data_IF_515905704514
#
_entry.id   IF_515905704514
#
_cell.length_a   1.000
_cell.length_b   1.000
_cell.length_c   1.000
_cell.angle_alpha   90.00
_cell.angle_beta   90.00
_cell.angle_gamma   90.00
#
_symmetry.space_group_name_H-M   'P 1'
#
loop_
_entity.id
_entity.type
_entity.pdbx_description
1 polymer ?
#
# COMPACT_ATOMS: atom_id res chain seq x y z
N UNK A 1 16.59 50.06 0.78
CA UNK A 1 18.23 49.66 0.36
C UNK A 1 17.91 47.99 0.46
N UNK A 2 17.74 47.29 -1.26
CA UNK A 2 18.84 47.06 -1.69
C UNK A 2 19.64 45.76 -1.08
N UNK A 3 19.42 44.39 -1.17
CA UNK A 3 20.68 43.40 -2.28
C UNK A 3 19.79 42.09 -2.51
N UNK A 4 19.41 42.44 -3.85
CA UNK A 4 19.27 41.20 -4.53
C UNK A 4 20.69 40.31 -4.79
N UNK A 5 20.71 38.84 -4.56
CA UNK A 5 21.62 38.10 -4.94
C UNK A 5 20.84 36.52 -5.91
N UNK A 6 21.05 36.96 -6.92
CA UNK A 6 21.05 35.63 -7.87
C UNK A 6 21.84 35.15 -7.82
N UNK A 7 22.28 33.54 -7.60
CA UNK A 7 22.61 32.34 -8.42
C UNK A 7 21.92 31.46 -9.23
N UNK A 8 22.31 31.46 -10.41
CA UNK A 8 22.00 30.87 -11.32
C UNK A 8 23.50 29.60 -11.34
N UNK A 9 23.00 28.33 -11.13
CA UNK A 9 24.31 27.12 -11.81
C UNK A 9 23.46 26.69 -12.73
N UNK A 10 23.74 26.60 -13.76
CA UNK A 10 23.53 25.51 -14.24
C UNK A 10 24.65 24.72 -15.12
N UNK A 11 24.14 23.14 -14.78
CA UNK A 11 25.35 22.49 -15.13
C UNK A 11 24.69 21.54 -16.42
N UNK A 12 25.02 21.19 -17.16
CA UNK A 12 24.32 19.98 -18.55
C UNK A 12 25.17 19.35 -18.30
N UNK A 13 24.59 17.86 -18.25
CA UNK A 13 25.36 16.97 -18.44
C UNK A 13 25.01 15.86 -19.74
N UNK A 14 25.84 15.55 -20.36
CA UNK A 14 25.60 15.13 -21.88
C UNK A 14 25.47 13.74 -21.80
N UNK A 15 24.75 13.16 -22.42
CA UNK A 15 24.34 12.04 -22.90
C UNK A 15 25.23 11.32 -23.54
N UNK A 16 25.30 9.73 -23.13
CA UNK A 16 26.35 9.22 -24.21
C UNK A 16 25.49 7.99 -24.30
N UNK A 17 25.21 7.44 -25.15
CA UNK A 17 24.76 6.22 -25.94
C UNK A 17 25.82 5.11 -26.44
N UNK A 18 25.51 4.10 -25.62
CA UNK A 18 25.83 2.82 -26.35
C UNK A 18 25.35 1.94 -26.49
N UNK A 19 25.09 1.91 -27.95
CA UNK A 19 24.76 0.82 -28.60
C UNK A 19 25.67 -0.49 -28.75
N UNK A 20 25.41 -1.74 -28.37
CA UNK A 20 25.62 -2.91 -28.22
C UNK A 20 24.63 -3.67 -29.33
N UNK A 21 24.28 -3.98 -30.46
CA UNK A 21 24.10 -5.44 -31.14
C UNK A 21 24.56 -6.26 -30.83
N UNK A 22 23.95 -7.65 -30.34
CA UNK A 22 24.90 -8.99 -30.60
C UNK A 22 23.22 -9.61 -31.31
N UNK A 23 23.80 -10.01 -32.83
CA UNK A 23 22.62 -10.96 -33.74
C UNK A 23 22.87 -12.72 -33.09
N UNK A 24 21.44 -13.30 -33.35
CA UNK A 24 21.45 -14.56 -33.23
C UNK A 24 22.23 -16.23 -33.71
N UNK A 25 22.43 -16.66 -33.09
CA UNK A 25 22.64 -18.25 -33.15
C UNK A 25 21.78 -18.97 -33.47
N UNK A 26 22.07 -19.22 -35.04
CA UNK A 26 21.09 -20.60 -35.31
C UNK A 26 21.48 -22.08 -35.23
N UNK A 27 20.73 -22.56 -34.20
CA UNK A 27 21.78 -23.51 -34.80
C UNK A 27 20.19 -25.11 -34.93
N UNK A 28 20.45 -25.92 -36.04
CA UNK A 28 19.39 -26.52 -36.60
C UNK A 28 19.53 -27.62 -35.95
N UNK A 29 18.50 -28.85 -35.38
CA UNK A 29 18.43 -29.91 -35.22
C UNK A 29 17.99 -31.11 -35.18
N UNK A 30 18.03 -31.74 -35.99
CA UNK A 30 17.51 -33.06 -36.60
C UNK A 30 16.33 -33.55 -35.51
N UNK A 31 15.10 -34.41 -36.37
CA UNK A 31 13.78 -35.00 -35.55
C UNK A 31 14.35 -36.37 -35.02
N UNK A 32 13.92 -37.16 -33.63
CA UNK A 32 14.13 -37.68 -33.34
C UNK A 32 12.74 -38.40 -33.18
N UNK A 33 12.33 -40.18 -33.59
CA UNK A 33 11.15 -41.11 -33.50
C UNK A 33 10.30 -40.79 -32.01
N UNK A 34 9.06 -41.03 -32.36
CA UNK A 34 8.01 -40.99 -31.35
C UNK A 34 8.73 -42.51 -30.65
N UNK A 35 8.42 -42.52 -29.40
CA UNK A 35 8.76 -43.21 -27.83
C UNK A 35 7.61 -42.83 -27.69
N UNK A 36 6.47 -44.14 -27.70
CA UNK A 36 5.15 -44.52 -26.37
C UNK A 36 5.21 -44.46 -25.36
N UNK A 37 4.84 -43.39 -24.23
CA UNK A 37 5.11 -44.05 -22.86
C UNK A 37 3.63 -43.37 -22.00
N UNK A 38 3.42 -44.86 -21.90
CA UNK A 38 2.47 -45.22 -20.73
C UNK A 38 2.05 -44.36 -19.74
N UNK A 39 0.68 -43.91 -19.58
CA UNK A 39 0.23 -43.36 -18.92
C UNK A 39 0.52 -43.66 -16.91
N UNK A 40 0.93 -43.14 -16.36
CA UNK A 40 0.63 -43.08 -15.19
C UNK A 40 -0.44 -42.46 -14.32
N UNK A 41 -1.36 -43.34 -13.62
CA UNK A 41 -2.43 -43.58 -12.96
C UNK A 41 -2.82 -41.42 -11.89
N UNK A 42 -3.17 -40.75 -11.96
CA UNK A 42 -3.52 -39.43 -11.23
C UNK A 42 -3.92 -40.42 -9.99
N UNK A 43 -3.37 -40.02 -8.86
CA UNK A 43 -3.90 -40.15 -7.75
C UNK A 43 -4.35 -38.56 -7.26
N UNK A 44 -5.45 -38.45 -6.66
CA UNK A 44 -5.90 -36.84 -6.17
C UNK A 44 -5.05 -37.01 -4.71
N UNK A 45 -4.27 -36.17 -4.44
CA UNK A 45 -3.72 -36.19 -3.77
C UNK A 45 -4.80 -34.90 -2.83
N UNK A 46 -5.66 -35.14 -2.33
CA UNK A 46 -6.69 -34.17 -1.22
C UNK A 46 -5.16 -34.07 -0.35
N UNK A 47 -4.47 -33.04 -0.31
CA UNK A 47 -3.79 -32.01 1.07
C UNK A 47 -4.82 -31.00 1.43
N UNK A 48 -4.84 -31.52 2.92
CA UNK A 48 -5.89 -30.18 3.69
C UNK A 48 -5.41 -28.81 3.63
N UNK A 49 -6.01 -27.98 2.21
CA UNK A 49 -5.85 -26.38 2.64
C UNK A 49 -5.60 -26.21 4.17
N UNK A 50 -4.82 -25.79 4.58
CA UNK A 50 -4.59 -25.45 5.97
C UNK A 50 -5.58 -23.97 5.74
N UNK A 51 -6.83 -24.01 6.15
CA UNK A 51 -6.73 -22.45 5.80
C UNK A 51 -6.48 -21.28 6.71
N UNK A 52 -5.89 -20.59 6.24
CA UNK A 52 -5.32 -19.35 6.84
C UNK A 52 -5.93 -18.51 7.38
N UNK A 53 -5.97 -18.12 8.89
CA UNK A 53 -6.55 -17.68 9.52
C UNK A 53 -7.31 -16.29 8.75
N UNK A 54 -8.65 -16.07 8.23
CA UNK A 54 -8.78 -15.41 7.50
C UNK A 54 -8.97 -13.45 8.40
N UNK A 55 -8.68 -13.28 8.20
CA UNK A 55 -8.62 -11.39 9.17
C UNK A 55 -9.83 -11.02 8.37
N UNK A 56 -10.36 -10.84 9.93
CA UNK A 56 -11.84 -9.91 9.55
C UNK A 56 -12.18 -8.53 9.68
N UNK A 57 -12.94 -7.74 8.09
CA UNK A 57 -12.80 -6.89 7.90
C UNK A 57 -13.29 -5.95 9.55
N UNK A 58 -12.75 -5.07 9.34
CA UNK A 58 -12.79 -3.85 10.51
C UNK A 58 -13.33 -2.13 9.79
N UNK A 59 -14.57 -2.09 9.95
CA UNK A 59 -15.65 -1.09 9.21
C UNK A 59 -15.13 0.09 10.52
N UNK A 60 -14.19 1.33 9.65
CA UNK A 60 -13.81 2.53 10.19
C UNK A 60 -14.77 3.26 9.96
N UNK A 61 -15.65 3.34 9.07
CA UNK A 61 -16.58 4.24 8.67
C UNK A 61 -17.46 4.11 7.61
N UNK A 62 -19.05 4.05 7.95
CA UNK A 62 -19.60 4.17 7.01
C UNK A 62 -20.57 5.19 6.91
N UNK A 63 -20.74 5.87 6.09
CA UNK A 63 -21.37 7.49 6.25
C UNK A 63 -21.76 7.94 5.12
N UNK A 64 -23.10 8.74 4.57
CA UNK A 64 -23.56 9.15 3.48
C UNK A 64 -22.36 9.55 2.00
N UNK A 65 -21.26 10.05 3.01
CA UNK A 65 -20.46 10.50 2.61
C UNK A 65 -19.10 9.92 2.08
N UNK A 66 -18.84 8.94 3.01
CA UNK A 66 -17.89 7.75 2.58
C UNK A 66 -17.49 6.28 3.35
N UNK A 67 -16.98 5.87 2.52
CA UNK A 67 -16.85 4.21 3.60
C UNK A 67 -15.32 3.89 3.77
N UNK A 68 -15.22 3.65 4.66
CA UNK A 68 -13.87 2.57 5.26
C UNK A 68 -13.77 1.51 5.72
N UNK A 69 -12.91 0.54 5.12
CA UNK A 69 -12.59 -0.77 5.68
C UNK A 69 -11.46 -1.00 5.86
N UNK A 70 -10.76 -1.44 6.38
CA UNK A 70 -9.58 -2.33 6.73
C UNK A 70 -10.08 -3.73 6.70
N UNK A 71 -8.99 -4.14 5.43
CA UNK A 71 -9.69 -5.45 4.22
C UNK A 71 -8.52 -6.61 5.10
N UNK A 72 -7.64 -6.21 5.29
CA UNK A 72 -6.22 -6.90 6.13
C UNK A 72 -4.97 -6.53 6.95
N UNK A 73 -4.65 -7.06 7.20
CA UNK A 73 -2.98 -6.91 8.06
C UNK A 73 -1.96 -7.59 7.55
N UNK A 74 -0.74 -7.04 7.04
CA UNK A 74 0.39 -8.06 6.89
C UNK A 74 1.89 -7.34 7.64
N UNK A 75 1.95 -8.56 7.90
CA UNK A 75 3.42 -8.58 8.60
C UNK A 75 4.42 -9.14 7.67
N UNK A 76 5.40 -8.92 7.87
CA UNK A 76 6.61 -8.40 6.59
C UNK A 76 6.42 -8.60 5.11
N UNK A 77 5.87 -7.49 4.91
CA UNK A 77 5.80 -6.58 3.84
C UNK A 77 7.32 -5.58 3.91
N UNK A 78 7.48 -5.49 2.71
CA UNK A 78 8.40 -4.30 2.41
C UNK A 78 8.96 -3.34 3.31
N UNK A 79 8.08 -2.82 3.46
CA UNK A 79 7.57 -1.70 4.67
C UNK A 79 7.71 -2.44 6.07
N UNK A 80 7.73 -3.38 6.38
CA UNK A 80 7.37 -3.88 7.66
C UNK A 80 6.03 -3.82 8.50
N UNK A 81 4.85 -3.55 8.45
CA UNK A 81 3.85 -3.70 9.04
C UNK A 81 3.10 -2.68 8.20
N UNK A 82 1.94 -3.52 7.34
CA UNK A 82 0.90 -2.60 6.85
C UNK A 82 -0.57 -3.10 6.72
N UNK A 83 -1.57 -2.09 6.82
CA UNK A 83 -2.99 -2.02 6.88
C UNK A 83 -3.39 -2.17 5.64
N UNK A 84 -4.41 -3.40 4.64
CA UNK A 84 -4.74 -2.90 3.64
C UNK A 84 -6.29 -2.18 4.11
N UNK A 85 -6.37 -0.91 3.23
CA UNK A 85 -7.34 0.33 3.41
C UNK A 85 -8.63 0.00 1.89
N UNK A 86 -9.60 -0.49 2.33
CA UNK A 86 -10.62 0.09 1.06
C UNK A 86 -11.20 1.56 1.59
N UNK A 87 -11.00 2.16 0.45
CA UNK A 87 -11.64 4.21 0.32
C UNK A 87 -12.94 4.25 -0.69
N UNK A 88 -13.93 4.54 0.16
CA UNK A 88 -15.13 4.82 -1.12
C UNK A 88 -15.23 6.31 -1.00
N UNK A 89 -15.11 7.42 -1.87
CA UNK A 89 -15.52 8.45 -1.76
C UNK A 89 -17.35 8.72 -2.83
N UNK A 90 -18.40 8.73 -1.72
CA UNK A 90 -19.65 9.13 -2.21
C UNK A 90 -19.60 10.32 -2.17
N UNK A 91 -19.55 11.21 -2.25
CA UNK A 91 -19.03 12.68 -2.65
C UNK A 91 -19.08 13.01 -4.21
N UNK A 92 -19.30 14.43 -4.52
CA UNK A 92 -19.15 15.01 -5.96
C UNK A 92 -18.16 16.02 -5.74
N UNK A 93 -16.86 15.83 -4.61
CA UNK A 93 -15.64 16.02 -4.52
C UNK A 93 -14.55 15.59 -4.28
N UNK A 94 -13.53 15.94 -4.47
CA UNK A 94 -12.39 14.95 -4.35
C UNK A 94 -11.59 15.16 -2.58
N UNK A 95 -11.64 13.48 -1.82
CA UNK A 95 -11.42 13.93 -0.95
C UNK A 95 -10.11 13.70 -0.44
N UNK A 96 -9.29 13.81 0.51
CA UNK A 96 -7.89 13.49 1.02
C UNK A 96 -8.38 12.73 2.12
N UNK A 97 -8.14 11.35 1.88
CA UNK A 97 -7.85 10.54 3.43
C UNK A 97 -6.95 10.61 4.33
N UNK A 98 -6.68 10.55 5.82
CA UNK A 98 -5.36 10.81 6.46
C UNK A 98 -5.73 10.30 7.93
N UNK A 99 -4.69 9.94 8.77
CA UNK A 99 -4.58 9.57 9.91
C UNK A 99 -3.40 10.25 10.75
N UNK A 100 -4.07 10.99 11.83
CA UNK A 100 -3.64 11.61 12.49
C UNK A 100 -3.41 11.26 13.71
N UNK A 101 -2.41 11.62 15.10
CA UNK A 101 -2.55 11.38 16.10
C UNK A 101 -1.96 9.89 16.24
N UNK A 102 -1.49 9.18 15.47
CA UNK A 102 -1.46 7.11 15.48
C UNK A 102 -0.32 6.93 16.30
N UNK A 103 -0.80 5.84 17.61
CA UNK A 103 0.31 5.55 18.39
C UNK A 103 -0.15 3.57 17.89
N UNK A 104 0.98 2.88 17.98
CA UNK A 104 0.40 1.78 18.27
C UNK A 104 1.42 0.94 19.71
N UNK A 105 0.92 0.22 20.40
CA UNK A 105 0.90 -0.14 21.41
C UNK A 105 1.14 0.63 22.68
N UNK A 106 0.49 2.19 22.22
CA UNK A 106 0.84 2.85 23.17
C UNK A 106 1.91 3.85 22.83
N UNK A 107 2.86 3.73 21.93
CA UNK A 107 3.92 4.15 21.28
C UNK A 107 3.46 5.25 20.18
N UNK A 108 3.55 6.74 19.73
CA UNK A 108 3.72 7.74 19.06
C UNK A 108 4.43 6.93 17.70
N UNK A 109 4.02 6.73 16.88
CA UNK A 109 4.64 6.00 15.50
C UNK A 109 3.77 5.91 14.30
N UNK A 110 3.67 7.23 13.70
CA UNK A 110 3.33 7.83 12.30
C UNK A 110 3.60 7.20 11.12
N UNK A 111 2.23 6.59 10.93
CA UNK A 111 2.66 5.87 8.92
C UNK A 111 2.77 6.66 8.19
N UNK A 112 3.50 5.85 7.42
CA UNK A 112 3.15 6.72 5.88
C UNK A 112 2.04 6.45 4.74
N UNK A 113 1.45 7.50 5.10
CA UNK A 113 0.22 7.11 4.44
C UNK A 113 -0.83 8.57 4.34
N UNK A 114 -0.97 8.64 3.45
CA UNK A 114 -2.41 9.80 2.73
C UNK A 114 -2.89 9.56 1.53
N UNK A 115 -4.26 9.61 1.38
CA UNK A 115 -4.70 8.82 -0.45
C UNK A 115 -5.59 10.15 -0.74
N UNK A 116 -6.00 10.49 -1.40
CA UNK A 116 -6.65 10.67 -2.78
C UNK A 116 -7.90 10.06 -3.11
N UNK A 117 -8.76 10.87 -2.99
CA UNK A 117 -10.17 9.80 -3.65
C UNK A 117 -10.81 10.86 -4.75
N UNK A 118 -10.58 10.89 -5.98
CA UNK A 118 -11.85 11.74 -6.70
C UNK A 118 -13.21 11.32 -6.69
N UNK A 119 -14.19 12.17 -6.56
CA UNK A 119 -15.54 12.32 -6.78
C UNK A 119 -15.80 11.15 -6.85
N UNK A 120 -16.79 10.53 -6.37
CA UNK A 120 -18.00 8.66 -6.50
C UNK A 120 -16.82 7.94 -7.03
N UNK A 121 -15.68 7.90 -6.56
CA UNK A 121 -14.23 7.22 -7.01
C UNK A 121 -14.25 5.94 -5.62
N UNK A 122 -13.44 4.89 -5.91
CA UNK A 122 -12.95 4.15 -4.34
C UNK A 122 -10.99 3.77 -4.81
N UNK A 123 -10.93 3.58 -3.62
CA UNK A 123 -9.40 3.22 -3.44
C UNK A 123 -9.29 2.11 -2.83
N UNK A 124 -7.93 1.48 -3.59
CA UNK A 124 -7.48 0.22 -2.47
C UNK A 124 -5.88 0.78 -2.37
N UNK A 125 -5.35 0.83 -0.47
CA UNK A 125 -4.65 1.65 -0.35
C UNK A 125 -4.20 0.67 0.91
N UNK A 126 -2.74 1.55 1.47
CA UNK A 126 -2.24 0.48 2.75
C UNK A 126 -1.69 1.94 3.18
N UNK A 127 -2.00 1.67 4.85
CA UNK A 127 -1.63 2.35 5.51
C UNK A 127 -0.26 1.25 6.26
N UNK A 128 1.18 2.17 6.38
CA UNK A 128 2.68 1.28 6.31
C UNK A 128 3.13 1.71 7.36
N UNK A 129 4.04 0.86 7.93
CA UNK A 129 4.79 1.54 8.89
C UNK A 129 6.43 0.67 8.50
N UNK A 130 7.26 1.62 8.98
CA UNK A 130 8.68 0.88 8.45
C UNK A 130 8.52 0.00 9.68
N UNK A 131 9.58 -0.85 9.46
CA UNK A 131 10.21 -1.91 10.30
C UNK A 131 11.00 -1.40 11.79
N UNK A 132 11.68 0.32 11.58
CA UNK A 132 12.58 0.49 12.24
C UNK A 132 11.75 1.35 13.32
N UNK A 133 10.48 1.79 13.01
CA UNK A 133 9.66 2.52 14.19
C UNK A 133 9.15 1.80 14.91
N UNK A 134 9.09 0.61 14.66
CA UNK A 134 8.37 -0.35 15.72
C UNK A 134 10.05 -1.15 16.57
N UNK A 135 10.87 -1.69 15.54
CA UNK A 135 12.47 -1.54 16.43
C UNK A 135 12.67 -0.81 17.42
N UNK A 136 12.34 0.25 17.03
CA UNK A 136 12.61 1.70 17.54
C UNK A 136 12.52 1.80 19.10
N UNK A 137 10.76 1.22 18.88
CA UNK A 137 10.04 1.70 20.17
C UNK A 137 9.87 0.26 21.07
N UNK A 138 11.00 -0.92 20.54
CA UNK A 138 10.21 -2.05 21.10
C UNK A 138 9.16 -3.00 21.00
N UNK A 139 8.48 -2.79 19.60
CA UNK A 139 7.40 -3.36 19.22
C UNK A 139 7.59 -5.00 18.45
N UNK A 140 7.02 -5.82 19.20
CA UNK A 140 7.48 -7.09 18.43
C UNK A 140 5.96 -7.40 17.92
N UNK A 141 5.05 -7.43 17.94
CA UNK A 141 3.71 -7.50 17.61
C UNK A 141 2.95 -6.06 18.54
N UNK A 142 1.95 -6.38 17.20
CA UNK A 142 1.17 -5.43 17.10
C UNK A 142 0.07 -5.77 17.51
N UNK A 143 -0.39 -5.39 18.97
CA UNK A 143 -1.61 -5.50 19.41
C UNK A 143 -3.07 -4.84 19.42
N UNK A 144 -2.65 -3.12 19.48
CA UNK A 144 -3.69 -2.01 19.41
C UNK A 144 -2.58 -0.93 18.37
N UNK A 145 -3.96 -0.52 17.43
CA UNK A 145 -3.66 0.80 16.98
C UNK A 145 -4.89 1.88 16.79
N UNK A 146 -4.30 3.20 17.65
CA UNK A 146 -5.30 4.06 18.02
C UNK A 146 -4.66 5.07 16.72
N UNK A 147 -6.05 5.90 16.50
CA UNK A 147 -5.14 6.94 15.27
C UNK A 147 -6.52 7.84 15.03
N UNK A 148 -6.54 8.91 14.62
CA UNK A 148 -7.66 9.58 14.06
C UNK A 148 -7.76 9.40 12.88
N UNK A 149 -8.81 8.98 12.19
CA UNK A 149 -9.27 8.92 11.24
C UNK A 149 -9.46 10.80 10.43
N UNK A 150 -9.04 11.17 9.90
CA UNK A 150 -9.49 12.34 9.11
C UNK A 150 -9.94 11.89 7.37
N UNK A 151 -11.03 12.56 6.92
CA UNK A 151 -11.21 13.35 5.62
C UNK A 151 -11.86 14.54 5.42
N UNK A 152 -10.90 15.12 4.17
CA UNK A 152 -11.13 16.38 4.06
C UNK A 152 -11.62 16.26 2.58
N UNK A 153 -12.45 17.93 2.04
CA UNK A 153 -12.19 18.69 0.86
C UNK A 153 -10.72 18.90 0.61
N UNK A 154 -10.19 17.67 -0.77
CA UNK A 154 -8.47 17.87 -1.11
C UNK A 154 -8.23 19.48 -1.95
N UNK A 155 -9.31 20.14 -1.81
CA UNK A 155 -9.21 21.65 -2.74
C UNK A 155 -9.29 22.82 -1.20
N UNK A 156 -10.09 22.30 -0.15
CA UNK A 156 -10.25 23.30 0.68
C UNK A 156 -9.68 22.78 1.95
N UNK A 157 -8.80 22.72 2.43
CA UNK A 157 -8.27 22.17 3.74
C UNK A 157 -8.50 22.63 5.25
N UNK A 158 -9.40 24.28 4.55
CA UNK A 158 -9.35 25.01 6.20
C UNK A 158 -11.00 24.53 6.08
N UNK A 159 -11.89 24.22 5.05
CA UNK A 159 -13.29 23.39 5.33
C UNK A 159 -13.38 22.44 6.57
N UNK A 160 -14.29 22.65 7.09
CA UNK A 160 -15.31 21.51 7.58
C UNK A 160 -14.63 19.71 7.37
N UNK A 161 -13.72 19.36 8.27
CA UNK A 161 -13.89 17.95 7.89
C UNK A 161 -15.24 16.98 7.44
N UNK A 162 -15.17 16.30 6.56
CA UNK A 162 -16.40 15.51 6.04
C UNK A 162 -16.41 14.35 7.09
N UNK A 163 -15.08 13.74 7.36
CA UNK A 163 -15.42 12.99 8.49
C UNK A 163 -14.28 13.11 9.44
N UNK A 164 -14.48 13.16 11.18
CA UNK A 164 -12.94 12.94 12.08
C UNK A 164 -13.84 11.75 12.73
N UNK A 165 -12.75 11.05 13.18
CA UNK A 165 -13.26 10.36 14.50
C UNK A 165 -11.58 9.22 14.99
N UNK A 166 -11.96 9.61 16.30
CA UNK A 166 -10.57 8.54 17.12
C UNK A 166 -11.63 7.25 17.32
N UNK A 167 -10.15 6.17 16.57
CA UNK A 167 -10.53 5.16 16.02
C UNK A 167 -9.14 3.91 17.23
N UNK A 168 -9.81 3.41 17.73
CA UNK A 168 -9.00 1.86 18.31
C UNK A 168 -8.94 1.10 17.78
N UNK A 169 -8.18 -0.16 16.94
CA UNK A 169 -8.83 -0.93 16.74
C UNK A 169 -7.23 -1.85 17.27
N UNK A 170 -7.44 -3.72 17.18
CA UNK A 170 -6.97 -4.69 17.21
C UNK A 170 -6.79 -5.60 15.95
N UNK A 171 -6.00 -5.73 15.25
CA UNK A 171 -5.86 -6.24 13.99
C UNK A 171 -5.24 -7.79 14.27
#
# INVERSE_FOLDING_TARGET
MIVQKTILFFTAIALLFCLAACAPASETGTPGTPGTITSPSTVPSTAPSATKPQFKEILLADTQNVQVKITAAETNSFFGYSLKVYLENKTDKELMFTVDDVSVNGFMCDPFWAESVAAGKKSNTSISWFASDFEDNGIQEVEEITFTLRVYDSNDFLAEDVFRDTITIQP
#
